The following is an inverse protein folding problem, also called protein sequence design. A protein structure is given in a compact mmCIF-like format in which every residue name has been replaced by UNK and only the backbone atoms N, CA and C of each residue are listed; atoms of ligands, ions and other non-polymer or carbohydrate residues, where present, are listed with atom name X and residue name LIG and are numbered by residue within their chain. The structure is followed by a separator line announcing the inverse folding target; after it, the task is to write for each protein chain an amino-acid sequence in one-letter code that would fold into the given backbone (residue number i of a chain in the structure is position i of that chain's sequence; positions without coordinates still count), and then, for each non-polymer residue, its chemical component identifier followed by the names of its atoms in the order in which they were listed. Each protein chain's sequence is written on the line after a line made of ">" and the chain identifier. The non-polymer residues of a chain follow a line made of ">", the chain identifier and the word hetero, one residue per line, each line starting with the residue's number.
data_IF_315208281802
#
_entry.id   IF_315208281802
#
_cell.length_a   1.000
_cell.length_b   1.000
_cell.length_c   1.000
_cell.angle_alpha   90.00
_cell.angle_beta   90.00
_cell.angle_gamma   90.00
#
_symmetry.space_group_name_H-M   'P 1'
#
loop_
_entity.id
_entity.type
_entity.pdbx_description
1 polymer ?
#
# COMPACT_ATOMS: atom_id res chain seq x y z
N UNK A 1 7.29 9.57 -7.33
CA UNK A 1 6.95 9.71 -5.83
C UNK A 1 7.69 9.24 -4.92
N UNK A 2 8.33 9.65 -4.01
CA UNK A 2 9.51 9.74 -3.45
C UNK A 2 8.49 9.05 -1.86
N UNK A 3 9.44 8.18 -1.02
CA UNK A 3 8.79 8.05 0.41
C UNK A 3 8.09 8.91 1.49
N UNK A 4 9.18 10.26 1.09
CA UNK A 4 8.77 11.17 2.66
C UNK A 4 7.22 11.73 1.57
N UNK A 5 7.35 12.29 0.40
CA UNK A 5 5.83 12.40 -0.07
C UNK A 5 5.00 11.96 0.50
N UNK A 6 4.74 10.48 -0.10
CA UNK A 6 3.91 9.34 0.68
C UNK A 6 3.42 9.15 2.40
N UNK A 7 4.91 9.39 2.89
CA UNK A 7 4.24 9.83 4.51
C UNK A 7 3.81 11.15 4.84
N UNK A 8 4.05 11.97 4.37
CA UNK A 8 3.67 13.08 4.10
C UNK A 8 1.89 13.26 4.49
N UNK A 9 1.19 12.91 3.00
CA UNK A 9 0.16 12.32 2.84
C UNK A 9 -0.72 11.80 3.85
N UNK A 10 -0.29 10.57 3.79
CA UNK A 10 -0.51 9.59 4.97
C UNK A 10 -1.30 10.09 6.19
N UNK A 11 -0.39 10.75 6.87
CA UNK A 11 0.24 11.16 8.11
C UNK A 11 -0.79 12.62 8.55
N UNK A 12 -1.27 13.33 7.10
CA UNK A 12 -2.27 14.60 7.27
C UNK A 12 -3.81 14.17 7.24
N UNK A 13 -3.89 12.39 7.44
CA UNK A 13 -5.41 12.30 6.53
C UNK A 13 -5.58 11.27 8.35
N UNK A 14 -6.92 11.90 8.80
CA UNK A 14 -7.43 11.59 10.34
C UNK A 14 -7.83 10.43 10.40
N UNK A 15 -7.91 9.53 9.52
CA UNK A 15 -7.89 8.13 9.55
C UNK A 15 -7.05 6.82 9.15
N UNK A 16 -6.00 7.43 8.45
CA UNK A 16 -4.68 6.60 8.59
C UNK A 16 -3.73 6.99 9.63
N UNK A 17 -3.88 8.18 9.81
CA UNK A 17 -2.97 8.39 10.72
C UNK A 17 -2.39 7.74 12.23
N UNK A 18 -3.66 7.33 12.69
CA UNK A 18 -3.76 6.28 13.80
C UNK A 18 -2.90 5.39 14.12
N UNK A 19 -3.27 4.79 12.57
CA UNK A 19 -2.53 3.42 12.40
C UNK A 19 -1.53 3.07 11.43
N UNK A 20 -0.69 4.31 10.80
CA UNK A 20 0.25 3.74 10.09
C UNK A 20 1.54 4.15 10.96
N UNK A 21 1.99 3.10 10.45
CA UNK A 21 3.33 2.56 10.89
C UNK A 21 5.09 3.27 10.28
N UNK A 22 4.25 3.84 9.06
CA UNK A 22 5.79 4.48 8.07
C UNK A 22 5.65 3.70 6.91
N UNK A 23 6.77 4.27 6.44
CA UNK A 23 6.86 3.81 5.03
C UNK A 23 8.54 3.05 5.25
N UNK A 24 8.89 2.10 4.36
CA UNK A 24 9.67 1.41 4.74
C UNK A 24 10.67 0.84 3.29
N UNK A 25 11.81 0.62 3.46
CA UNK A 25 12.17 -0.63 2.18
C UNK A 25 12.32 -1.49 2.77
N UNK A 26 12.51 -2.66 1.71
CA UNK A 26 12.45 -4.10 1.81
C UNK A 26 13.00 -4.58 3.17
N UNK A 27 14.42 -4.10 3.05
CA UNK A 27 15.03 -4.47 4.08
C UNK A 27 15.16 -4.25 5.73
N UNK A 28 14.35 -2.86 5.74
CA UNK A 28 13.68 -2.27 6.78
C UNK A 28 12.81 -2.14 7.53
N UNK A 29 11.96 -3.43 7.07
CA UNK A 29 10.24 -4.04 7.87
C UNK A 29 10.79 -4.04 9.10
N UNK A 30 9.98 -4.08 10.28
CA UNK A 30 10.19 -4.67 11.48
C UNK A 30 10.43 -6.07 11.70
N UNK A 31 11.38 -6.06 12.71
CA UNK A 31 11.67 -7.46 12.48
C UNK A 31 10.82 -8.83 13.75
N UNK A 32 10.02 -7.69 14.44
CA UNK A 32 9.33 -8.26 15.46
C UNK A 32 7.59 -8.14 14.88
N UNK A 33 7.10 -9.73 15.38
CA UNK A 33 5.56 -9.02 14.99
C UNK A 33 5.04 -8.06 15.62
N UNK A 34 3.97 -7.20 15.08
CA UNK A 34 3.68 -6.06 15.10
C UNK A 34 2.45 -6.13 16.39
N UNK A 35 2.61 -5.71 17.30
CA UNK A 35 1.62 -5.77 18.36
C UNK A 35 0.11 -5.57 18.68
N UNK A 36 0.24 -4.00 17.91
CA UNK A 36 -0.82 -3.26 17.73
C UNK A 36 -1.53 -3.30 16.18
N UNK A 37 -2.81 -3.31 16.47
CA UNK A 37 -3.70 -3.50 15.42
C UNK A 37 -5.30 -2.08 15.36
N UNK A 38 -5.43 -1.71 14.35
CA UNK A 38 -4.95 -2.26 12.87
C UNK A 38 -3.64 -1.58 12.53
N UNK A 39 -2.88 -1.75 11.79
CA UNK A 39 -1.27 -0.98 11.52
C UNK A 39 -1.08 -1.21 9.85
N UNK A 40 -0.75 -0.03 9.34
CA UNK A 40 -0.42 0.11 8.12
C UNK A 40 0.86 0.73 7.61
N UNK A 41 1.53 0.16 6.49
CA UNK A 41 2.67 0.03 5.96
C UNK A 41 2.49 0.89 4.48
N UNK A 42 3.47 1.70 3.68
CA UNK A 42 3.94 1.69 2.46
C UNK A 42 5.50 1.12 2.74
N UNK A 43 5.81 0.21 1.87
CA UNK A 43 7.12 -0.58 1.57
C UNK A 43 7.68 -0.40 0.41
N UNK A 44 8.79 -0.32 -0.35
CA UNK A 44 9.45 0.03 -1.34
C UNK A 44 9.87 -1.24 -1.54
N UNK A 45 10.01 -1.90 -2.89
CA UNK A 45 10.11 -3.67 -2.73
C UNK A 45 11.73 -3.41 -2.57
N UNK A 46 12.21 -2.74 -3.07
CA UNK A 46 14.22 -2.64 -3.23
C UNK A 46 14.49 -2.21 -1.91
N UNK A 47 15.39 -2.63 -1.89
CA UNK A 47 16.60 -2.52 -0.51
C UNK A 47 16.63 -0.84 -0.29
N UNK A 48 17.18 -0.27 1.36
CA UNK A 48 17.37 0.83 1.25
C UNK A 48 18.72 1.20 0.37
N UNK A 49 19.16 0.29 -0.02
CA UNK A 49 20.67 1.24 -0.52
C UNK A 49 20.16 0.77 -2.30
N UNK A 50 19.45 0.71 -2.80
CA UNK A 50 19.04 1.14 -4.32
C UNK A 50 18.02 2.43 -4.25
N UNK A 51 18.17 3.29 -5.93
CA UNK A 51 16.85 4.11 -5.69
C UNK A 51 15.72 3.87 -5.30
N UNK A 52 14.69 2.68 -5.42
CA UNK A 52 13.69 2.38 -5.14
C UNK A 52 13.00 1.75 -6.78
N UNK A 53 12.53 0.82 -6.32
CA UNK A 53 11.35 0.51 -7.99
C UNK A 53 10.10 0.71 -7.67
N UNK A 54 9.01 -0.22 -7.20
CA UNK A 54 8.04 -0.48 -6.71
C UNK A 54 7.50 -0.16 -4.93
N UNK A 55 6.37 0.68 -5.20
CA UNK A 55 6.03 0.62 -4.02
C UNK A 55 4.68 -0.33 -3.75
N UNK A 56 4.71 -1.19 -2.34
CA UNK A 56 3.15 -1.78 -2.29
C UNK A 56 2.57 -1.17 -0.67
N UNK A 57 1.30 -0.98 -0.60
CA UNK A 57 0.60 -1.44 0.94
C UNK A 57 0.74 -2.65 1.64
N UNK A 58 0.75 -2.66 2.76
CA UNK A 58 0.26 -3.51 3.76
C UNK A 58 -0.43 -3.32 4.92
N UNK A 59 -1.58 -3.55 4.57
CA UNK A 59 -2.18 -3.32 5.74
C UNK A 59 -2.88 -4.76 7.20
N UNK A 60 -2.53 -4.74 8.41
CA UNK A 60 -2.85 -5.83 9.04
C UNK A 60 -4.19 -5.08 10.46
N UNK A 61 -5.05 -5.77 9.94
CA UNK A 61 -6.68 -5.54 10.08
C UNK A 61 -6.72 -6.36 11.79
N UNK A 62 -7.57 -5.60 12.73
CA UNK A 62 -7.66 -5.98 13.97
C UNK A 62 -8.52 -7.29 13.66
N UNK A 63 -8.81 -8.19 12.68
CA UNK A 63 -9.64 -10.07 12.74
C UNK A 63 -9.38 -9.62 11.11
N UNK A 64 -8.61 -11.36 11.05
CA UNK A 64 -8.93 -11.52 9.37
C UNK A 64 -7.14 -11.99 8.68
N UNK A 65 -7.15 -11.97 7.82
CA UNK A 65 -6.09 -12.13 6.90
C UNK A 65 -5.14 -10.71 6.85
N UNK A 66 -4.02 -10.86 6.98
CA UNK A 66 -3.14 -9.95 6.43
C UNK A 66 -3.71 -9.21 5.35
N UNK A 67 -3.32 -7.98 4.61
CA UNK A 67 -3.76 -7.55 3.36
C UNK A 67 -2.36 -7.12 2.67
N UNK A 68 -2.39 -7.57 1.54
CA UNK A 68 -1.15 -6.88 0.65
C UNK A 68 -1.40 -6.40 -0.34
N UNK A 69 -1.41 -5.28 -0.71
CA UNK A 69 -1.80 -4.25 -1.90
C UNK A 69 -1.01 -4.18 -2.96
N UNK A 70 -0.37 -4.43 -4.20
CA UNK A 70 -0.28 -4.30 -5.15
C UNK A 70 -1.03 -4.33 -6.45
N UNK A 71 -0.61 -2.91 -6.39
CA UNK A 71 -1.37 -1.78 -8.03
C UNK A 71 -1.20 -3.06 -9.12
N UNK A 72 -0.07 -3.85 -9.29
CA UNK A 72 0.48 -4.27 -10.43
C UNK A 72 -0.69 -6.05 -10.27
N UNK A 73 -1.03 -6.16 -8.99
CA UNK A 73 -2.11 -7.41 -8.64
C UNK A 73 -0.98 -8.84 -8.66
N UNK A 74 0.33 -8.65 -8.45
CA UNK A 74 1.48 -9.44 -8.43
C UNK A 74 1.62 -9.83 -6.90
N UNK A 75 1.58 -11.18 -6.45
CA UNK A 75 2.35 -11.29 -5.16
C UNK A 75 3.41 -11.37 -4.93
N UNK A 76 3.95 -11.40 -3.35
CA UNK A 76 4.84 -10.76 -3.26
C UNK A 76 6.25 -11.67 -3.45
N UNK A 77 7.07 -10.98 -3.73
CA UNK A 77 8.08 -11.97 -4.53
C UNK A 77 9.31 -11.80 -3.46
N UNK A 78 9.79 -10.64 -2.55
CA UNK A 78 11.05 -10.14 -2.10
C UNK A 78 10.51 -10.79 -1.12
N UNK A 79 11.77 -11.74 -0.28
CA UNK A 79 11.86 -12.58 0.89
C UNK A 79 11.56 -11.80 1.96
N UNK A 80 12.01 -10.70 2.02
CA UNK A 80 11.97 -9.96 3.18
C UNK A 80 9.94 -9.47 3.67
N UNK A 81 9.57 -8.93 2.51
CA UNK A 81 8.04 -8.88 2.59
C UNK A 81 6.98 -10.34 3.04
N UNK A 82 7.66 -10.96 2.54
CA UNK A 82 7.03 -12.61 2.99
C UNK A 82 7.16 -13.00 4.03
N UNK A 83 8.36 -12.81 4.53
CA UNK A 83 8.85 -13.34 5.97
C UNK A 83 7.72 -12.09 6.57
N UNK A 84 7.93 -10.89 6.90
CA UNK A 84 7.01 -9.71 7.33
C UNK A 84 5.43 -10.23 7.65
N UNK A 85 5.03 -10.84 6.23
CA UNK A 85 3.53 -11.16 5.97
C UNK A 85 3.44 -12.45 7.12
N UNK A 86 4.13 -13.23 6.99
CA UNK A 86 4.14 -14.76 7.46
C UNK A 86 3.94 -14.57 8.82
N UNK A 87 4.69 -13.38 9.62
CA UNK A 87 5.14 -13.07 10.73
C UNK A 87 4.24 -12.30 11.45
N UNK A 88 3.43 -11.32 10.67
CA UNK A 88 2.35 -11.08 11.15
C UNK A 88 0.63 -11.22 10.39
N UNK A 89 0.78 -13.07 9.95
CA UNK A 89 -0.43 -13.57 9.70
C UNK A 89 -0.35 -14.55 8.72
N UNK A 90 -0.90 -15.60 9.08
CA UNK A 90 -0.69 -16.97 8.31
C UNK A 90 -1.21 -16.80 7.29
N UNK A 91 -2.27 -16.25 7.22
CA UNK A 91 -3.27 -15.83 5.68
C UNK A 91 -3.02 -14.42 5.11
N UNK A 92 -2.42 -14.83 3.71
CA UNK A 92 -2.55 -13.49 2.76
C UNK A 92 -3.47 -12.83 1.98
N UNK A 93 -4.34 -11.75 1.91
CA UNK A 93 -4.93 -11.43 0.82
C UNK A 93 -4.63 -10.52 0.25
N UNK A 94 -4.46 -10.72 -1.16
CA UNK A 94 -4.00 -9.84 -2.13
C UNK A 94 -5.13 -9.22 -2.87
N UNK A 95 -4.82 -8.04 -3.63
CA UNK A 95 -6.00 -7.81 -4.43
C UNK A 95 -6.08 -8.83 -5.89
N UNK A 96 -7.38 -8.73 -6.57
CA UNK A 96 -7.25 -9.97 -7.56
C UNK A 96 -7.47 -9.14 -9.00
N UNK A 97 -6.47 -8.20 -9.34
CA UNK A 97 -6.88 -7.58 -10.53
C UNK A 97 -5.48 -6.89 -10.34
N UNK A 98 -4.94 -6.13 -12.21
CA UNK A 98 -3.87 -5.52 -12.34
C UNK A 98 -4.83 -4.74 -12.27
N UNK A 99 -4.60 -3.30 -11.49
CA UNK A 99 -4.88 -1.93 -11.95
C UNK A 99 -4.33 -1.32 -12.55
N UNK A 100 -3.00 -1.19 -12.68
CA UNK A 100 -2.32 0.45 -13.23
C UNK A 100 -1.38 -0.08 -13.74
N UNK A 101 -1.21 0.52 -15.13
CA UNK A 101 -0.75 0.49 -16.59
C UNK A 101 0.72 0.05 -16.39
N UNK A 102 1.47 -0.94 -17.08
CA UNK A 102 2.76 -1.89 -17.26
C UNK A 102 3.65 -0.51 -17.14
N UNK A 103 3.91 0.43 -17.57
CA UNK A 103 4.94 1.47 -17.57
C UNK A 103 4.78 2.80 -16.55
N UNK A 104 3.83 2.48 -16.20
CA UNK A 104 3.19 3.56 -15.21
C UNK A 104 4.10 3.82 -13.81
N UNK A 105 4.29 5.30 -13.06
CA UNK A 105 5.09 5.39 -12.16
C UNK A 105 4.10 5.73 -11.04
N UNK A 106 2.88 5.53 -10.81
CA UNK A 106 1.69 6.12 -9.97
C UNK A 106 1.73 4.84 -8.58
N UNK A 107 2.74 3.82 -8.62
CA UNK A 107 2.24 2.64 -7.32
C UNK A 107 2.10 3.32 -6.35
N UNK A 108 3.11 5.05 -5.81
CA UNK A 108 2.81 5.12 -4.97
C UNK A 108 1.36 5.78 -4.61
N UNK A 109 0.58 6.48 -5.37
CA UNK A 109 -0.41 7.09 -5.71
C UNK A 109 -1.95 6.06 -5.36
N UNK A 110 -1.63 4.87 -5.66
CA UNK A 110 -2.47 3.89 -5.42
C UNK A 110 -2.29 3.41 -3.88
N UNK A 111 -1.10 3.16 -3.28
CA UNK A 111 -0.95 2.85 -1.91
C UNK A 111 -1.47 4.20 -1.01
N UNK A 112 -1.43 4.93 -1.28
CA UNK A 112 -2.33 5.81 -0.62
C UNK A 112 -3.38 5.95 -0.65
N UNK A 113 -4.26 5.49 -1.88
CA UNK A 113 -5.51 5.45 -2.16
C UNK A 113 -6.17 3.90 -1.44
N UNK A 114 -5.66 3.56 -1.77
CA UNK A 114 -5.97 2.02 -0.91
C UNK A 114 -5.53 2.30 0.51
N UNK A 115 -5.12 2.78 1.09
CA UNK A 115 -4.51 2.70 2.59
C UNK A 115 -5.76 3.95 3.04
N UNK A 116 -5.81 4.68 2.45
CA UNK A 116 -6.85 6.22 3.24
C UNK A 116 -8.37 5.51 2.87
N UNK A 117 -8.98 4.62 1.76
CA UNK A 117 -10.47 3.86 1.31
C UNK A 117 -10.24 2.81 2.61
N UNK A 118 -8.81 1.88 3.16
CA UNK A 118 -9.25 0.83 4.10
C UNK A 118 -9.15 1.36 5.62
N UNK A 119 -8.26 2.30 5.39
CA UNK A 119 -8.93 2.86 6.80
C UNK A 119 -9.99 3.93 7.29
N UNK A 120 -10.44 3.71 6.14
CA UNK A 120 -12.34 4.43 6.57
C UNK A 120 -13.18 3.39 6.60
N UNK A 121 -12.72 1.90 6.76
CA UNK A 121 -13.27 0.75 6.92
C UNK A 121 -13.89 -0.08 5.57
N UNK A 122 -13.04 0.42 4.42
CA UNK A 122 -13.51 -0.36 2.93
C UNK A 122 -12.80 -1.67 2.59
N UNK A 123 -13.54 -2.54 2.40
CA UNK A 123 -13.32 -3.59 2.01
C UNK A 123 -11.84 -3.86 0.64
N UNK A 124 -10.65 -4.65 0.80
CA UNK A 124 -10.32 -4.58 -0.34
C UNK A 124 -10.60 -4.79 -1.64
N UNK A 125 -11.60 -5.65 -1.48
CA UNK A 125 -12.69 -6.00 -2.62
C UNK A 125 -13.56 -4.52 -3.16
N UNK A 126 -14.23 -3.71 -2.04
CA UNK A 126 -15.14 -2.72 -2.69
C UNK A 126 -14.02 -1.87 -3.34
N UNK A 127 -12.77 -1.42 -2.58
CA UNK A 127 -11.93 -0.83 -2.64
C UNK A 127 -11.29 -0.83 -4.83
N UNK A 128 -10.84 -2.39 -4.92
CA UNK A 128 -10.38 -2.87 -6.51
C UNK A 128 -11.44 -2.61 -6.95
N UNK A 129 -12.61 -2.91 -6.62
CA UNK A 129 -14.23 -3.08 -7.40
C UNK A 129 -14.44 -1.61 -7.73
N UNK A 130 -13.88 -0.64 -7.83
CA UNK A 130 -14.26 0.39 -8.10
C UNK A 130 -13.32 1.10 -9.83
N UNK A 131 -12.30 0.15 -9.75
CA UNK A 131 -11.59 0.60 -11.05
C UNK A 131 -12.33 -0.43 -12.31
N UNK A 132 -11.86 0.46 -13.46
CA UNK A 132 -11.99 0.39 -15.06
C UNK A 132 -11.13 -0.67 -14.87
N UNK A 133 -11.77 -1.53 -16.24
CA UNK A 133 -10.85 -2.21 -17.05
C UNK A 133 -9.39 -1.62 -17.90
N UNK A 134 -10.02 -0.26 -18.07
CA UNK A 134 -8.84 0.87 -18.70
C UNK A 134 -7.65 1.11 -17.30
N UNK A 135 -6.97 0.53 -17.40
CA UNK A 135 -5.36 1.02 -16.41
C UNK A 135 -5.21 2.19 -16.95
N UNK A 136 -5.49 2.90 -18.07
CA UNK A 136 -4.50 4.57 -18.04
C UNK A 136 -5.52 5.49 -17.21
N UNK A 137 -7.24 5.20 -17.67
CA UNK A 137 -8.17 6.02 -16.78
C UNK A 137 -7.80 5.59 -15.55
N UNK A 138 -7.63 4.81 -14.73
CA UNK A 138 -7.50 4.46 -12.95
C UNK A 138 -6.19 4.77 -13.03
N UNK A 139 -5.08 4.96 -13.78
CA UNK A 139 -3.84 5.58 -13.12
C UNK A 139 -4.20 6.98 -13.36
N UNK A 140 -4.84 7.92 -13.82
CA UNK A 140 -5.06 9.13 -13.98
C UNK A 140 -6.38 9.75 -12.71
N UNK A 141 -6.94 8.96 -12.74
CA UNK A 141 -8.06 9.36 -11.48
C UNK A 141 -7.54 9.10 -10.35
N UNK A 142 -6.53 7.83 -10.29
CA UNK A 142 -5.69 7.80 -8.50
C UNK A 142 -4.70 8.86 -8.76
N UNK A 143 -3.59 9.47 -9.71
CA UNK A 143 -3.19 10.53 -10.05
C UNK A 143 -3.98 11.73 -9.33
N UNK A 144 -5.09 12.23 -10.16
CA UNK A 144 -5.50 13.18 -9.93
C UNK A 144 -6.09 13.51 -7.95
N UNK A 145 -6.69 12.33 -7.75
CA UNK A 145 -7.29 12.24 -6.00
C UNK A 145 -6.30 12.32 -5.27
N UNK A 146 -4.91 11.82 -5.19
CA UNK A 146 -3.81 12.17 -4.88
C UNK A 146 -3.30 13.03 -4.56
N UNK A 147 -2.90 13.78 -5.98
CA UNK A 147 -2.45 15.62 -5.97
C UNK A 147 -3.65 16.37 -5.80
N UNK A 148 -4.65 16.05 -5.62
CA UNK A 148 -5.32 17.09 -4.98
C UNK A 148 -5.38 16.71 -3.52
N UNK A 149 -4.73 15.55 -2.86
CA UNK A 149 -4.66 15.81 -1.44
C UNK A 149 -3.05 16.83 -0.98
N UNK A 150 -2.26 16.78 -1.65
CA UNK A 150 -1.37 17.33 -1.76
C UNK A 150 -1.12 19.32 -1.62
N UNK A 151 -2.73 19.13 -1.51
CA UNK A 151 -2.75 20.82 -2.11
C UNK A 151 -4.00 21.17 -1.56
N UNK A 152 -4.04 20.52 -0.06
CA UNK A 152 -4.72 20.60 0.85
C UNK A 152 -4.34 21.24 2.16
#
# INVERSE_FOLDING_TARGET
>A
MDGEEIANILIRDSFVQPTFQGVFSSDHLPQLPVKQRPAAFVVNTDPSRRPGEHWIAIYLPKCGPVEYFDSYGKPPKVASIRTFLARNGGTIKMNPKTLQGPSSSVCGHYCIYYLIHRCRGQSMEAITGRFDVDQQRNDRDVYEYTTHLMTM
#
